data_IF_074785942623
#
_entry.id   IF_074785942623
#
_cell.length_a   1.000
_cell.length_b   1.000
_cell.length_c   1.000
_cell.angle_alpha   90.00
_cell.angle_beta   90.00
_cell.angle_gamma   90.00
#
_symmetry.space_group_name_H-M   'P 1'
#
loop_
_entity.id
_entity.type
_entity.pdbx_description
1 polymer ?
#
# COMPACT_ATOMS: atom_id res chain seq x y z
N UNK A 1 -57.15 -26.43 32.78
CA UNK A 1 -55.60 -26.27 32.11
C UNK A 1 -55.62 -25.01 32.48
N UNK A 2 -54.26 -24.86 34.02
CA UNK A 2 -54.40 -23.96 34.48
C UNK A 2 -53.92 -22.67 33.52
N UNK A 3 -54.10 -21.78 33.98
CA UNK A 3 -53.72 -20.23 33.05
C UNK A 3 -52.65 -19.93 32.85
N UNK A 4 -51.70 -20.45 34.19
CA UNK A 4 -50.05 -20.47 34.31
C UNK A 4 -49.51 -21.71 33.17
N UNK A 5 -50.05 -22.66 33.31
CA UNK A 5 -49.24 -23.90 31.91
C UNK A 5 -49.67 -23.09 30.74
N UNK A 6 -50.99 -22.38 30.21
CA UNK A 6 -50.93 -21.67 28.93
C UNK A 6 -50.18 -20.50 28.68
N UNK A 7 -49.61 -19.74 29.63
CA UNK A 7 -48.46 -18.68 29.85
C UNK A 7 -47.19 -18.88 29.51
N UNK A 8 -46.95 -20.09 30.15
CA UNK A 8 -45.61 -21.05 29.86
C UNK A 8 -45.31 -21.55 28.28
N UNK A 9 -46.52 -21.93 27.84
CA UNK A 9 -46.03 -22.60 26.84
C UNK A 9 -46.20 -21.48 25.43
N UNK A 10 -47.27 -20.50 26.00
CA UNK A 10 -47.49 -19.20 24.59
C UNK A 10 -45.60 -18.22 24.95
N UNK A 11 -44.79 -18.16 26.23
CA UNK A 11 -43.84 -17.46 26.36
C UNK A 11 -42.80 -18.81 25.23
N UNK A 12 -42.73 -19.46 25.44
CA UNK A 12 -41.97 -20.90 24.48
C UNK A 12 -41.95 -20.66 23.23
N UNK A 13 -43.55 -20.47 22.81
CA UNK A 13 -43.73 -20.58 21.37
C UNK A 13 -43.59 -19.15 20.47
N UNK A 14 -43.04 -18.11 21.41
CA UNK A 14 -43.18 -16.96 21.08
C UNK A 14 -40.93 -16.69 20.90
N UNK A 15 -40.70 -17.22 22.21
CA UNK A 15 -38.97 -17.40 22.11
C UNK A 15 -38.76 -18.75 20.83
N UNK A 16 -39.36 -19.25 20.82
CA UNK A 16 -39.13 -20.01 19.20
C UNK A 16 -39.46 -19.53 17.86
N UNK A 17 -40.34 -18.93 18.10
CA UNK A 17 -40.37 -17.86 16.94
C UNK A 17 -39.51 -16.85 16.70
N UNK A 18 -38.64 -16.23 17.35
CA UNK A 18 -37.83 -15.45 17.63
C UNK A 18 -36.44 -15.56 17.51
N UNK A 19 -36.38 -17.15 17.64
CA UNK A 19 -35.27 -17.85 17.44
C UNK A 19 -34.61 -18.31 15.70
N UNK A 20 -36.08 -18.04 15.28
CA UNK A 20 -35.54 -18.39 13.73
C UNK A 20 -35.55 -17.49 12.71
N UNK A 21 -35.01 -16.10 12.85
CA UNK A 21 -34.45 -14.79 12.40
C UNK A 21 -32.82 -15.00 12.71
N UNK A 22 -32.74 -15.97 12.20
CA UNK A 22 -31.19 -16.22 11.61
C UNK A 22 -31.23 -16.08 10.15
N UNK A 23 -31.28 -14.95 9.19
CA UNK A 23 -31.21 -14.66 7.77
C UNK A 23 -30.45 -15.75 7.53
N UNK A 24 -30.29 -16.84 7.06
CA UNK A 24 -29.20 -17.45 6.78
C UNK A 24 -29.30 -17.11 4.81
N UNK A 25 -28.75 -15.68 4.57
CA UNK A 25 -27.93 -15.49 3.81
C UNK A 25 -27.46 -16.22 2.88
N UNK A 26 -28.27 -17.14 2.06
CA UNK A 26 -27.34 -18.30 1.35
C UNK A 26 -26.28 -17.81 0.81
N UNK A 27 -25.41 -18.67 0.23
CA UNK A 27 -24.15 -18.55 -0.43
C UNK A 27 -23.97 -17.67 -1.52
N UNK A 28 -23.33 -16.28 -1.31
CA UNK A 28 -23.30 -14.56 -2.09
C UNK A 28 -22.66 -15.21 -3.39
N UNK A 29 -23.86 -14.90 -4.02
CA UNK A 29 -24.07 -15.34 -5.15
C UNK A 29 -22.87 -14.02 -6.07
N UNK A 30 -21.82 -14.96 -6.52
CA UNK A 30 -20.64 -14.14 -7.07
C UNK A 30 -20.78 -13.94 -8.17
N UNK A 31 -20.54 -12.50 -8.75
CA UNK A 31 -20.95 -11.82 -10.25
C UNK A 31 -19.65 -11.99 -10.60
N UNK A 32 -20.34 -11.99 -12.59
CA UNK A 32 -19.24 -12.53 -13.17
C UNK A 32 -19.14 -11.02 -14.23
N UNK A 33 -17.99 -10.10 -13.82
CA UNK A 33 -18.03 -9.11 -14.56
C UNK A 33 -17.02 -9.46 -15.83
N UNK A 34 -17.46 -8.57 -17.08
CA UNK A 34 -16.57 -8.33 -17.99
C UNK A 34 -16.16 -7.17 -18.42
N UNK A 35 -15.15 -6.62 -18.14
CA UNK A 35 -14.81 -4.99 -18.68
C UNK A 35 -13.65 -4.87 -19.88
N UNK A 36 -14.31 -4.58 -20.96
CA UNK A 36 -13.40 -4.63 -22.23
C UNK A 36 -13.29 -3.04 -22.12
N UNK A 37 -13.59 -2.20 -21.82
CA UNK A 37 -12.95 -0.58 -21.99
C UNK A 37 -11.75 -0.14 -20.83
N UNK A 38 -11.83 1.40 -21.25
CA UNK A 38 -11.14 2.38 -19.87
C UNK A 38 -11.50 2.13 -18.95
N UNK A 39 -11.13 2.64 -17.79
CA UNK A 39 -11.81 3.09 -16.42
C UNK A 39 -10.70 3.39 -15.45
N UNK A 40 -11.51 3.98 -14.25
CA UNK A 40 -11.02 4.42 -13.18
C UNK A 40 -11.32 3.35 -11.71
N UNK A 41 -10.12 2.87 -11.26
CA UNK A 41 -10.65 1.96 -10.09
C UNK A 41 -9.95 2.73 -8.80
N UNK A 42 -11.00 3.43 -7.92
CA UNK A 42 -10.91 4.27 -6.54
C UNK A 42 -11.22 2.93 -5.41
N UNK A 43 -10.05 3.30 -5.21
CA UNK A 43 -10.07 2.82 -3.50
C UNK A 43 -10.38 3.52 -2.70
N UNK A 44 -11.59 2.62 -1.73
CA UNK A 44 -12.54 3.77 -0.55
C UNK A 44 -11.19 2.89 0.41
N UNK A 45 -10.74 3.65 1.33
CA UNK A 45 -10.57 3.36 2.58
C UNK A 45 -11.24 2.55 3.77
N UNK A 46 -12.35 3.29 3.26
CA UNK A 46 -13.30 2.79 4.54
C UNK A 46 -12.73 3.79 6.24
N UNK A 47 -13.41 3.31 7.19
CA UNK A 47 -13.26 4.11 8.87
C UNK A 47 -11.71 2.71 9.18
N UNK A 48 -11.34 3.06 9.80
CA UNK A 48 -10.47 2.60 10.82
C UNK A 48 -10.89 1.55 11.67
N UNK A 49 -10.68 0.54 12.05
CA UNK A 49 -10.94 -0.82 12.80
C UNK A 49 -12.42 -1.30 12.05
N UNK A 50 -13.03 -0.79 11.06
CA UNK A 50 -14.51 -1.36 10.83
C UNK A 50 -14.37 -2.26 9.81
N UNK A 51 -13.49 -2.54 8.93
CA UNK A 51 -13.34 -3.70 8.10
C UNK A 51 -14.31 -3.78 6.89
N UNK A 52 -14.43 -1.82 6.15
CA UNK A 52 -15.32 -2.03 5.23
C UNK A 52 -14.65 -0.71 4.41
N UNK A 53 -13.76 -1.31 4.23
CA UNK A 53 -12.69 -0.53 2.75
C UNK A 53 -13.28 -1.60 1.63
N UNK A 54 -13.71 -0.72 0.44
CA UNK A 54 -14.05 -1.15 -0.87
C UNK A 54 -13.11 -0.99 -1.84
N UNK A 55 -13.72 -1.40 -3.44
CA UNK A 55 -13.26 -1.20 -4.46
C UNK A 55 -14.47 -0.80 -5.02
N UNK A 56 -14.38 0.21 -5.95
CA UNK A 56 -15.18 0.98 -6.99
C UNK A 56 -14.87 0.99 -8.06
N UNK A 57 -15.73 0.61 -9.62
CA UNK A 57 -15.09 1.03 -10.65
C UNK A 57 -15.56 1.88 -11.26
N UNK A 58 -15.30 2.96 -12.06
CA UNK A 58 -16.16 3.89 -12.86
C UNK A 58 -15.53 3.45 -14.55
N UNK A 59 -16.86 3.67 -14.87
CA UNK A 59 -16.80 3.05 -16.88
C UNK A 59 -16.82 4.70 -17.04
N UNK A 60 -16.09 5.46 -17.88
CA UNK A 60 -16.33 6.41 -18.47
C UNK A 60 -17.03 6.69 -19.54
N UNK A 61 -17.84 5.61 -20.38
CA UNK A 61 -18.39 5.42 -21.39
C UNK A 61 -19.58 5.46 -20.95
N UNK A 62 -19.88 4.32 -19.81
CA UNK A 62 -21.47 4.63 -19.49
C UNK A 62 -21.66 5.80 -18.57
N UNK A 63 -20.92 6.46 -18.04
CA UNK A 63 -20.75 7.12 -17.19
C UNK A 63 -21.52 6.38 -15.59
N UNK A 64 -21.01 5.65 -15.51
CA UNK A 64 -21.50 4.43 -14.20
C UNK A 64 -20.33 4.28 -13.17
N UNK A 65 -20.92 4.09 -11.85
CA UNK A 65 -19.93 3.95 -10.76
C UNK A 65 -20.16 2.31 -10.34
N UNK A 66 -19.58 1.07 -10.62
CA UNK A 66 -19.72 -0.13 -9.67
C UNK A 66 -19.10 0.28 -8.54
N UNK A 67 -20.02 -0.08 -7.67
CA UNK A 67 -19.34 0.06 -5.98
C UNK A 67 -19.37 -1.85 -5.73
N UNK A 68 -18.12 -1.98 -4.52
CA UNK A 68 -18.11 -3.08 -3.61
C UNK A 68 -17.32 -4.14 -4.66
N UNK A 69 -16.95 -3.62 -5.89
CA UNK A 69 -16.81 -4.90 -7.32
C UNK A 69 -15.97 -5.42 -6.59
N UNK A 70 -14.92 -5.88 -5.96
CA UNK A 70 -14.42 -6.86 -5.28
C UNK A 70 -14.79 -7.89 -4.35
N UNK A 71 -16.01 -7.44 -3.72
CA UNK A 71 -17.10 -7.99 -2.72
C UNK A 71 -17.77 -8.76 -3.90
N UNK A 72 -18.31 -8.66 -4.54
CA UNK A 72 -19.42 -8.85 -5.75
C UNK A 72 -18.48 -9.77 -6.53
N UNK A 73 -17.52 -9.69 -6.88
CA UNK A 73 -16.35 -10.61 -7.40
C UNK A 73 -16.03 -11.55 -6.60
N UNK A 74 -15.74 -11.78 -5.33
CA UNK A 74 -15.16 -12.94 -4.57
C UNK A 74 -15.44 -13.13 -3.57
N UNK A 75 -16.90 -12.65 -3.06
CA UNK A 75 -17.72 -12.82 -2.20
C UNK A 75 -17.35 -12.87 -0.69
N UNK A 76 -16.57 -12.08 -0.60
CA UNK A 76 -15.70 -11.63 0.98
C UNK A 76 -14.88 -10.49 0.71
N UNK A 77 -15.34 -9.73 1.60
CA UNK A 77 -15.35 -8.32 2.04
C UNK A 77 -13.48 -7.91 1.71
N UNK A 78 -12.46 -6.89 1.01
CA UNK A 78 -11.51 -6.20 0.81
C UNK A 78 -10.96 -6.71 2.16
N UNK A 79 -11.81 -5.99 3.62
CA UNK A 79 -11.06 -5.40 4.41
C UNK A 79 -10.40 -4.48 5.21
N UNK A 80 -9.92 -3.62 5.96
CA UNK A 80 -9.60 -2.36 7.12
C UNK A 80 -8.32 -1.77 5.86
N UNK A 81 -9.08 -0.44 5.89
CA UNK A 81 -7.87 0.49 5.29
C UNK A 81 -7.17 0.12 3.41
N UNK A 82 -8.56 0.18 2.60
CA UNK A 82 -7.56 0.19 1.21
C UNK A 82 -6.59 1.41 0.82
N UNK A 83 -5.67 1.30 0.95
CA UNK A 83 -4.29 2.33 1.20
C UNK A 83 -4.10 2.68 -0.62
N UNK A 84 -3.71 1.62 -0.80
CA UNK A 84 -3.52 2.18 -2.29
C UNK A 84 -3.83 1.14 -3.27
N UNK A 85 -3.69 0.96 -4.39
CA UNK A 85 -3.88 0.28 -5.64
C UNK A 85 -2.66 0.68 -6.39
N UNK A 86 -2.31 -0.40 -7.42
CA UNK A 86 -1.03 -0.25 -8.50
C UNK A 86 -1.64 -1.47 -9.56
N UNK A 87 -1.68 -0.56 -10.68
CA UNK A 87 -2.10 -1.77 -11.98
C UNK A 87 -0.43 -2.46 -12.75
N UNK A 88 -0.72 -3.13 -12.86
CA UNK A 88 0.62 -3.63 -14.00
C UNK A 88 0.68 -5.42 -14.36
N UNK A 89 0.70 -5.13 -16.06
CA UNK A 89 0.19 -6.09 -16.85
C UNK A 89 -1.08 -7.08 -16.76
N UNK A 90 -2.33 -6.35 -16.06
CA UNK A 90 -3.34 -6.74 -15.99
C UNK A 90 -4.22 -6.68 -15.26
N UNK A 91 -3.03 -6.93 -13.87
CA UNK A 91 -3.37 -7.14 -12.28
C UNK A 91 -3.23 -6.37 -11.57
N UNK A 92 -3.88 -5.53 -10.61
CA UNK A 92 -4.67 -4.73 -9.85
C UNK A 92 -4.18 -4.99 -8.41
N UNK A 93 -3.01 -4.50 -7.69
CA UNK A 93 -2.84 -4.76 -6.20
C UNK A 93 -3.03 -4.04 -5.24
N UNK A 94 -4.13 -4.61 -4.67
CA UNK A 94 -4.73 -3.40 -3.57
C UNK A 94 -3.99 -3.93 -2.28
N UNK A 95 -3.25 -2.88 -1.52
CA UNK A 95 -2.85 -2.45 -0.51
C UNK A 95 -4.01 -2.26 0.47
N UNK A 96 -4.06 -3.32 1.18
CA UNK A 96 -5.06 -3.07 2.70
C UNK A 96 -4.22 -3.11 3.98
N UNK A 97 -4.02 -1.96 4.05
CA UNK A 97 -3.19 -1.48 5.69
C UNK A 97 -3.61 -2.08 6.85
N UNK A 98 -4.85 -2.10 7.83
CA UNK A 98 -4.71 -2.75 8.36
C UNK A 98 -5.38 -3.77 8.36
N UNK A 99 -5.48 -4.61 7.63
CA UNK A 99 -5.69 -6.42 7.43
C UNK A 99 -4.41 -6.95 6.92
N UNK A 100 -2.84 -5.65 6.90
CA UNK A 100 -1.26 -6.56 6.67
C UNK A 100 -1.92 -7.40 5.33
N UNK A 101 -3.07 -7.04 4.62
CA UNK A 101 -2.53 -8.02 2.68
C UNK A 101 -2.36 -6.86 1.71
N UNK A 102 -1.64 -7.73 0.66
CA UNK A 102 -2.21 -7.34 -0.56
C UNK A 102 -2.55 -8.29 -1.33
N UNK A 103 -4.11 -7.97 -2.04
CA UNK A 103 -4.61 -8.65 -3.22
C UNK A 103 -3.85 -8.40 -4.41
N UNK A 104 -3.86 -9.26 -5.12
CA UNK A 104 -3.53 -9.56 -6.57
C UNK A 104 -5.13 -9.61 -7.20
N UNK A 105 -5.85 -8.87 -8.12
CA UNK A 105 -6.71 -9.22 -9.14
C UNK A 105 -6.88 -9.02 -10.22
N UNK A 106 -7.36 -10.00 -10.99
CA UNK A 106 -7.46 -9.64 -12.62
C UNK A 106 -8.53 -7.90 -12.64
N UNK A 107 -8.03 -7.30 -13.41
CA UNK A 107 -8.59 -5.48 -13.77
C UNK A 107 -9.63 -5.81 -14.52
N UNK A 108 -9.88 -7.12 -15.12
CA UNK A 108 -11.13 -7.04 -16.25
C UNK A 108 -12.58 -8.08 -14.89
N UNK A 109 -12.16 -8.61 -14.54
CA UNK A 109 -13.18 -9.95 -13.83
C UNK A 109 -13.10 -9.27 -12.85
N UNK A 110 -12.04 -8.49 -11.86
CA UNK A 110 -12.33 -7.79 -10.20
C UNK A 110 -11.62 -9.29 -9.65
N UNK A 111 -11.46 -10.25 -10.13
CA UNK A 111 -11.49 -12.12 -9.37
C UNK A 111 -10.07 -11.94 -8.50
N UNK A 112 -9.82 -12.10 -7.41
CA UNK A 112 -8.50 -12.44 -6.99
C UNK A 112 -7.64 -13.71 -7.55
N UNK A 113 -6.30 -13.04 -7.90
CA UNK A 113 -5.99 -14.30 -8.66
C UNK A 113 -4.69 -14.33 -7.31
N UNK A 114 -4.25 -13.62 -6.80
CA UNK A 114 -3.38 -13.98 -6.12
C UNK A 114 -3.47 -13.17 -4.52
N UNK A 115 -2.69 -12.93 -3.48
CA UNK A 115 -2.58 -12.04 -2.10
C UNK A 115 -1.47 -12.63 -1.57
N UNK A 116 -0.42 -10.99 -0.98
CA UNK A 116 0.54 -11.62 -0.15
C UNK A 116 0.40 -10.91 1.48
N UNK A 117 0.52 -11.98 2.42
CA UNK A 117 0.19 -11.85 3.84
C UNK A 117 1.29 -11.84 4.69
N UNK A 118 1.32 -11.74 5.61
CA UNK A 118 1.87 -11.25 7.02
C UNK A 118 2.70 -9.97 6.95
N UNK A 119 1.92 -8.76 6.70
CA UNK A 119 2.54 -7.48 7.45
C UNK A 119 2.01 -7.02 8.17
N UNK A 120 2.62 -6.35 8.40
CA UNK A 120 2.31 -4.88 10.23
C UNK A 120 1.04 -4.23 9.23
N UNK A 121 1.45 -3.32 8.36
CA UNK A 121 0.46 -1.92 7.95
C UNK A 121 1.32 -1.89 6.96
N UNK A 122 1.32 -2.54 5.78
CA UNK A 122 1.61 -2.21 4.52
C UNK A 122 0.95 -0.53 4.12
N UNK A 123 1.71 -0.18 3.04
CA UNK A 123 1.22 1.01 1.98
C UNK A 123 1.15 1.13 0.93
N UNK A 124 2.15 0.94 0.30
CA UNK A 124 2.40 1.26 -1.19
C UNK A 124 3.16 -0.68 -1.68
N UNK A 125 3.31 -0.65 -2.66
CA UNK A 125 4.22 -1.58 -3.62
C UNK A 125 4.21 -1.10 -4.50
N UNK A 126 5.60 -1.30 -4.90
CA UNK A 126 6.66 -0.28 -6.14
C UNK A 126 7.57 -1.68 -6.25
N UNK A 127 7.01 -1.81 -7.65
CA UNK A 127 7.61 -3.33 -8.49
C UNK A 127 9.05 -2.87 -8.84
N UNK A 128 10.10 -3.62 -8.86
CA UNK A 128 11.22 -3.31 -9.70
C UNK A 128 11.24 -4.27 -11.03
N UNK A 129 10.92 -5.26 -11.19
CA UNK A 129 11.00 -6.38 -11.79
C UNK A 129 9.83 -7.37 -11.55
N UNK A 130 9.48 -8.36 -12.83
CA UNK A 130 8.64 -9.53 -12.29
C UNK A 130 8.62 -10.35 -10.94
N UNK A 131 9.62 -10.27 -10.86
CA UNK A 131 9.73 -11.68 -9.37
C UNK A 131 10.50 -10.53 -8.36
N UNK A 132 10.67 -9.48 -8.16
CA UNK A 132 10.83 -8.75 -7.40
C UNK A 132 10.12 -7.17 -6.95
N UNK A 133 9.46 -6.83 -5.88
CA UNK A 133 8.76 -5.38 -5.07
C UNK A 133 9.00 -5.17 -3.74
N UNK A 134 9.23 -4.20 -3.98
CA UNK A 134 9.38 -3.21 -2.44
C UNK A 134 7.91 -2.96 -1.78
N UNK A 135 7.85 -3.83 -0.50
CA UNK A 135 6.27 -2.66 0.13
C UNK A 135 6.90 -1.75 1.72
N UNK A 136 6.36 -0.94 1.40
CA UNK A 136 6.55 0.57 2.32
C UNK A 136 5.64 -0.09 3.60
N UNK A 137 5.78 0.44 4.90
CA UNK A 137 4.97 -0.01 5.58
C UNK A 137 4.78 1.17 6.77
N UNK A 138 3.82 0.76 7.74
CA UNK A 138 4.10 2.04 8.81
C UNK A 138 3.98 1.29 9.98
N UNK A 139 4.69 1.48 10.81
CA UNK A 139 4.80 0.71 12.49
C UNK A 139 5.88 -0.09 12.65
N UNK A 140 6.86 -0.34 11.10
CA UNK A 140 7.83 -0.92 11.10
C UNK A 140 8.85 -0.68 10.43
N UNK A 141 10.14 -0.55 10.81
CA UNK A 141 11.00 0.15 10.19
C UNK A 141 11.34 -0.90 9.25
N UNK A 142 10.84 -1.79 8.73
CA UNK A 142 11.41 -2.69 7.54
C UNK A 142 10.92 -2.31 5.99
N UNK A 143 11.01 -2.32 5.10
CA UNK A 143 10.31 -2.50 3.72
C UNK A 143 10.98 -3.82 3.33
N UNK A 144 9.89 -3.91 3.21
CA UNK A 144 9.71 -5.65 2.68
C UNK A 144 10.21 -5.95 1.25
N UNK A 145 10.69 -6.98 0.62
CA UNK A 145 11.16 -7.39 -0.55
C UNK A 145 10.13 -8.83 -0.70
N UNK A 146 9.15 -8.36 -1.91
CA UNK A 146 7.81 -9.52 -1.99
C UNK A 146 8.51 -10.25 -3.78
N UNK A 147 8.02 -11.57 -4.08
CA UNK A 147 7.87 -11.82 -5.23
C UNK A 147 6.78 -12.04 -5.49
N UNK A 148 5.94 -11.17 -6.89
CA UNK A 148 4.68 -11.25 -6.97
C UNK A 148 3.81 -12.34 -7.64
N UNK A 149 5.20 -13.31 -8.76
CA UNK A 149 5.02 -14.23 -9.26
C UNK A 149 4.55 -15.43 -8.10
N UNK A 150 5.32 -15.32 -6.60
CA UNK A 150 4.82 -16.37 -5.98
C UNK A 150 4.24 -15.78 -4.80
N UNK A 151 3.53 -14.81 -4.16
CA UNK A 151 3.29 -13.89 -3.73
C UNK A 151 3.45 -14.42 -2.39
N UNK A 152 4.58 -14.05 -2.46
CA UNK A 152 5.86 -14.71 -1.28
C UNK A 152 6.52 -13.40 -0.70
N UNK A 153 6.65 -13.29 0.79
CA UNK A 153 8.16 -12.40 1.23
C UNK A 153 8.87 -13.22 1.26
N UNK A 154 9.85 -12.59 0.48
CA UNK A 154 11.51 -12.92 0.54
C UNK A 154 12.54 -12.55 0.99
N UNK A 155 12.21 -11.37 1.67
CA UNK A 155 13.03 -10.88 2.31
C UNK A 155 12.80 -9.29 2.76
N UNK A 156 14.00 -8.36 3.39
CA UNK A 156 13.46 -7.14 3.66
C UNK A 156 14.52 -6.47 3.75
N UNK A 157 14.17 -5.12 3.89
CA UNK A 157 15.37 -3.98 3.95
C UNK A 157 15.21 -3.55 5.48
N UNK A 158 16.67 -3.52 6.40
CA UNK A 158 16.36 -2.67 7.10
C UNK A 158 16.97 -1.42 7.61
N UNK A 159 15.44 -0.55 7.86
CA UNK A 159 15.82 0.98 8.02
C UNK A 159 16.37 0.77 9.50
N UNK A 160 17.03 2.66 9.80
CA UNK A 160 17.42 2.73 11.00
C UNK A 160 16.26 3.19 12.19
N UNK A 161 14.67 3.26 11.26
CA UNK A 161 14.05 3.61 12.28
C UNK A 161 13.41 2.87 13.32
N UNK A 162 12.55 3.53 14.38
CA UNK A 162 12.52 2.78 15.40
C UNK A 162 10.60 2.12 14.81
N UNK A 163 10.36 1.06 15.56
CA UNK A 163 9.15 0.16 15.56
C UNK A 163 7.81 1.00 15.49
N UNK A 164 8.20 2.16 16.77
CA UNK A 164 6.81 3.53 17.02
C UNK A 164 6.49 4.55 16.26
N UNK A 165 7.66 4.93 15.55
CA UNK A 165 7.67 5.68 14.97
C UNK A 165 8.03 5.74 13.33
N UNK A 166 8.51 4.06 12.97
CA UNK A 166 9.34 4.56 11.86
C UNK A 166 8.10 4.14 10.53
N UNK A 167 8.44 4.51 9.79
CA UNK A 167 7.30 4.82 8.74
C UNK A 167 7.99 4.81 7.07
N UNK A 168 7.43 4.15 6.12
CA UNK A 168 7.86 4.45 4.96
C UNK A 168 6.67 4.30 3.86
N UNK A 169 7.02 5.61 3.32
CA UNK A 169 5.66 5.74 2.35
C UNK A 169 6.10 5.47 0.68
N UNK A 170 5.71 6.48 -0.42
CA UNK A 170 5.47 6.11 -1.75
C UNK A 170 6.74 6.24 -2.01
N UNK A 171 7.28 5.28 -2.89
CA UNK A 171 8.44 5.04 -3.76
C UNK A 171 8.78 5.64 -5.01
N UNK A 172 9.82 5.99 -5.35
CA UNK A 172 10.20 6.61 -7.23
C UNK A 172 11.15 5.60 -7.25
N UNK A 173 11.56 4.78 -8.58
CA UNK A 173 12.54 5.26 -8.89
C UNK A 173 13.29 5.28 -9.79
N UNK A 174 14.80 5.42 -9.95
CA UNK A 174 15.17 6.29 -11.09
C UNK A 174 16.57 5.43 -10.78
N UNK A 175 17.50 4.56 -12.00
CA UNK A 175 18.22 3.81 -12.31
C UNK A 175 17.78 2.48 -11.73
N UNK A 176 18.82 1.90 -10.79
CA UNK A 176 19.18 1.50 -9.73
C UNK A 176 18.74 2.23 -8.00
N UNK A 177 18.45 2.96 -8.34
CA UNK A 177 17.86 3.54 -7.05
C UNK A 177 16.29 3.56 -6.85
N UNK A 178 15.65 3.60 -5.71
CA UNK A 178 14.40 3.59 -5.25
C UNK A 178 14.47 4.17 -4.31
N UNK A 179 13.77 5.67 -4.08
CA UNK A 179 13.88 6.67 -3.29
C UNK A 179 12.24 6.53 -2.53
N UNK A 180 12.52 6.40 -1.32
CA UNK A 180 11.22 6.56 -0.30
C UNK A 180 11.40 7.48 0.83
N UNK A 181 9.38 8.30 1.12
CA UNK A 181 9.73 9.00 2.18
C UNK A 181 9.46 8.88 3.05
N UNK A 182 9.59 9.37 4.42
CA UNK A 182 9.18 8.80 5.61
C UNK A 182 8.32 9.82 6.46
N UNK A 183 7.02 8.77 6.22
CA UNK A 183 5.90 9.61 7.00
C UNK A 183 6.29 10.04 8.45
N UNK A 184 5.44 11.01 8.98
CA UNK A 184 5.21 11.63 10.41
C UNK A 184 6.45 11.44 10.73
N UNK A 185 6.57 12.61 11.75
CA UNK A 185 7.65 12.46 12.82
C UNK A 185 9.32 12.84 12.17
N UNK A 186 9.36 12.49 10.96
CA UNK A 186 10.57 12.16 10.04
C UNK A 186 10.58 13.54 9.02
N UNK A 187 11.40 13.86 8.61
CA UNK A 187 11.77 15.01 7.27
C UNK A 187 12.97 14.52 6.40
N UNK A 188 12.67 13.09 6.39
CA UNK A 188 14.06 12.56 5.48
C UNK A 188 13.37 11.55 4.26
N UNK A 189 14.04 11.52 3.23
CA UNK A 189 13.60 10.58 1.87
C UNK A 189 15.00 9.46 2.36
N UNK A 190 14.58 8.07 2.31
CA UNK A 190 15.87 7.18 2.12
C UNK A 190 16.03 6.71 0.63
N UNK A 191 17.09 6.61 0.43
CA UNK A 191 17.97 6.36 -0.80
C UNK A 191 18.19 5.05 -0.79
N UNK A 192 17.19 4.00 -1.59
CA UNK A 192 17.35 2.37 -1.37
C UNK A 192 18.27 2.11 -3.15
N UNK A 193 19.66 1.49 -2.87
CA UNK A 193 20.25 0.63 -3.76
C UNK A 193 19.52 -1.19 -4.21
N UNK A 194 18.84 -0.95 -5.19
CA UNK A 194 18.22 -2.17 -6.03
C UNK A 194 19.07 -3.28 -6.20
N UNK A 195 20.31 -2.98 -6.26
CA UNK A 195 21.72 -4.37 -6.43
C UNK A 195 22.04 -4.86 -5.03
N UNK A 196 22.00 -3.84 -3.86
CA UNK A 196 22.56 -4.93 -2.35
C UNK A 196 21.19 -4.68 -1.41
N UNK A 197 19.83 -4.11 -2.12
CA UNK A 197 18.75 -4.32 -1.39
C UNK A 197 19.07 -3.64 0.06
N UNK A 198 19.78 -2.47 0.10
CA UNK A 198 19.77 -1.43 1.14
C UNK A 198 20.12 0.07 1.38
N UNK A 199 19.75 0.13 2.40
CA UNK A 199 19.46 1.66 2.62
C UNK A 199 20.93 2.07 2.39
N UNK A 200 21.31 3.05 1.24
CA UNK A 200 23.05 3.41 0.80
C UNK A 200 22.91 5.00 1.20
N UNK A 201 21.98 5.84 1.60
CA UNK A 201 22.24 7.45 1.56
C UNK A 201 20.82 7.77 1.89
N UNK A 202 20.73 9.17 2.42
CA UNK A 202 19.74 9.85 3.28
C UNK A 202 19.30 11.12 2.56
N UNK A 203 18.12 11.85 2.22
CA UNK A 203 18.18 13.52 2.10
C UNK A 203 17.11 14.08 3.02
N UNK A 204 17.52 15.04 3.50
CA UNK A 204 17.51 15.43 5.01
C UNK A 204 16.46 16.55 4.18
N UNK A 205 14.91 16.46 4.09
CA UNK A 205 13.86 17.52 3.28
C UNK A 205 13.84 18.78 4.41
N UNK A 206 13.61 20.22 4.46
CA UNK A 206 13.71 21.21 5.17
C UNK A 206 12.30 21.13 6.15
N UNK A 207 11.07 20.40 5.33
CA UNK A 207 9.62 20.42 6.19
C UNK A 207 9.56 18.79 6.79
N UNK A 208 8.98 18.67 7.74
CA UNK A 208 8.31 17.77 8.28
C UNK A 208 7.36 16.34 7.52
N UNK A 209 7.33 16.57 6.38
CA UNK A 209 6.58 16.10 5.46
C UNK A 209 6.97 16.13 4.11
N UNK A 210 7.71 15.17 3.81
CA UNK A 210 8.65 15.13 2.71
C UNK A 210 7.49 14.42 1.66
N UNK A 211 5.98 14.15 1.83
CA UNK A 211 5.24 13.65 1.40
C UNK A 211 4.73 14.02 -0.21
N UNK A 212 5.41 15.40 -0.18
CA UNK A 212 4.55 15.94 -1.94
C UNK A 212 6.12 15.86 -2.61
N UNK A 213 6.99 15.10 -2.06
CA UNK A 213 8.40 16.02 -2.77
C UNK A 213 8.53 14.30 -4.13
N UNK A 214 7.75 13.16 -3.80
CA UNK A 214 7.93 12.02 -4.82
C UNK A 214 7.13 11.84 -5.34
N UNK A 215 6.10 12.66 -6.01
CA UNK A 215 4.58 12.44 -6.99
C UNK A 215 5.19 13.13 -8.08
N UNK A 216 5.84 12.03 -8.88
CA UNK A 216 5.76 12.09 -10.11
C UNK A 216 6.64 10.56 -10.65
N UNK A 217 5.93 9.51 -10.73
CA UNK A 217 6.20 8.16 -11.68
C UNK A 217 5.50 8.71 -13.45
N UNK A 218 5.88 8.96 -14.52
CA UNK A 218 4.89 8.70 -15.45
C UNK A 218 4.39 10.14 -15.68
N UNK A 219 5.19 11.28 -16.82
CA UNK A 219 4.56 11.95 -17.23
C UNK A 219 3.55 13.05 -17.23
N UNK A 220 3.13 13.56 -16.12
CA UNK A 220 2.52 14.79 -15.85
C UNK A 220 3.16 15.68 -14.35
N UNK A 221 4.04 16.50 -15.04
CA UNK A 221 4.44 18.19 -13.92
C UNK A 221 2.52 18.25 -13.36
N UNK A 222 1.80 17.78 -12.99
CA UNK A 222 0.56 18.44 -12.53
C UNK A 222 0.34 18.17 -11.04
N UNK A 223 0.40 19.48 -10.36
CA UNK A 223 0.14 19.68 -9.25
C UNK A 223 0.69 19.81 -7.73
N UNK A 224 1.82 20.08 -7.48
CA UNK A 224 1.67 20.92 -6.44
C UNK A 224 1.10 21.64 -6.54
N UNK A 225 -0.23 21.66 -5.90
CA UNK A 225 -1.38 22.10 -5.32
C UNK A 225 -2.33 21.89 -4.45
N UNK A 226 -1.39 22.52 -3.21
CA UNK A 226 -2.41 23.24 -1.94
C UNK A 226 -1.01 23.64 -1.13
N UNK A 227 -0.69 24.96 -1.43
CA UNK A 227 -0.50 25.99 -0.08
C UNK A 227 0.95 25.34 0.70
N UNK A 228 2.26 24.58 0.44
CA UNK A 228 3.54 24.45 1.28
C UNK A 228 4.03 24.57 0.22
N UNK A 229 4.79 26.25 -0.06
CA UNK A 229 6.37 26.30 -0.54
C UNK A 229 7.56 25.13 -0.25
N UNK A 230 7.58 24.48 -0.90
CA UNK A 230 9.01 23.42 -1.01
C UNK A 230 9.91 24.52 -0.92
N UNK A 231 10.94 24.39 0.02
CA UNK A 231 12.23 25.09 0.51
C UNK A 231 12.98 24.71 -0.42
N UNK A 232 13.60 26.90 -1.24
CA UNK A 232 14.46 26.32 -2.07
C UNK A 232 15.62 25.03 -2.32
N UNK A 233 16.02 24.99 -1.12
CA UNK A 233 16.81 23.33 -0.58
C UNK A 233 16.40 22.20 -1.09
N UNK A 234 15.21 21.69 -0.64
CA UNK A 234 14.83 20.71 -1.16
C UNK A 234 13.92 20.58 -2.44
N UNK A 235 13.36 21.79 -3.20
CA UNK A 235 13.55 21.95 -4.74
C UNK A 235 15.03 21.43 -5.61
N UNK A 236 15.99 22.17 -4.53
CA UNK A 236 17.20 22.17 -5.05
C UNK A 236 17.51 20.60 -5.40
N UNK A 237 17.71 19.98 -4.32
CA UNK A 237 17.89 18.43 -3.95
C UNK A 237 17.09 17.50 -4.80
N UNK A 238 15.62 17.68 -5.23
CA UNK A 238 15.38 17.18 -5.97
C UNK A 238 14.93 17.71 -7.23
N UNK A 239 15.41 18.77 -7.36
CA UNK A 239 15.86 19.27 -9.19
C UNK A 239 17.05 18.94 -9.56
N UNK A 240 18.45 18.43 -8.59
CA UNK A 240 19.76 17.61 -8.89
C UNK A 240 18.91 16.21 -9.04
N UNK A 241 18.11 15.79 -8.56
CA UNK A 241 17.45 14.55 -9.18
C UNK A 241 16.33 14.41 -10.72
N UNK A 242 15.86 15.27 -10.64
CA UNK A 242 14.68 15.57 -11.60
C UNK A 242 15.46 16.70 -12.69
N UNK A 243 16.47 17.06 -12.94
CA UNK A 243 16.51 17.79 -13.89
C UNK A 243 17.41 16.82 -14.74
N UNK A 244 17.54 16.03 -14.42
CA UNK A 244 18.16 14.83 -15.26
C UNK A 244 17.67 14.29 -15.86
N UNK A 245 16.10 14.35 -16.23
CA UNK A 245 15.13 13.75 -17.56
C UNK A 245 14.44 14.53 -18.28
N UNK A 246 14.91 16.11 -18.37
CA UNK A 246 14.63 16.94 -19.68
C UNK A 246 15.24 17.18 -20.52
N UNK A 247 16.63 16.99 -20.43
CA UNK A 247 17.83 17.18 -21.32
C UNK A 247 18.21 15.60 -22.04
N UNK A 248 17.69 14.31 -22.18
CA UNK A 248 18.23 13.55 -23.07
C UNK A 248 19.69 13.07 -22.65
N UNK A 249 20.19 13.77 -22.12
CA UNK A 249 21.80 13.70 -21.85
C UNK A 249 22.00 12.73 -20.31
N UNK A 250 23.22 11.85 -20.72
CA UNK A 250 23.69 11.21 -19.14
C UNK A 250 24.11 12.12 -18.18
N UNK A 251 23.45 12.71 -17.53
CA UNK A 251 24.11 13.25 -16.32
C UNK A 251 24.93 12.14 -15.24
N UNK A 252 26.12 12.35 -15.07
CA UNK A 252 27.21 11.64 -13.67
C UNK A 252 26.70 11.83 -12.35
N UNK A 253 26.17 11.00 -12.29
CA UNK A 253 25.57 10.74 -10.70
C UNK A 253 27.22 10.48 -10.12
N UNK A 254 28.06 11.80 -9.96
CA UNK A 254 29.38 11.99 -9.24
C UNK A 254 29.24 11.87 -7.71
N UNK A 255 28.30 12.56 -7.21
CA UNK A 255 28.22 12.67 -5.72
C UNK A 255 27.25 11.18 -5.07
N UNK A 256 26.34 10.55 -5.97
CA UNK A 256 25.73 9.36 -5.18
C UNK A 256 26.53 8.41 -5.36
N UNK A 257 26.90 8.15 -6.52
CA UNK A 257 27.75 6.68 -6.48
C UNK A 257 29.08 6.66 -5.72
N UNK A 258 29.63 7.74 -5.61
CA UNK A 258 30.62 7.72 -4.28
C UNK A 258 30.36 7.34 -2.84
N UNK A 259 28.84 7.89 -2.49
CA UNK A 259 28.65 7.66 -0.92
C UNK A 259 27.73 6.18 -1.16
N UNK A 260 27.01 5.70 -2.15
CA UNK A 260 26.19 4.78 -2.00
C UNK A 260 27.42 3.39 -2.15
N UNK A 261 28.79 3.65 -2.87
CA UNK A 261 30.08 2.30 -2.89
C UNK A 261 30.63 2.46 -2.02
N UNK A 262 30.37 3.11 -0.66
CA UNK A 262 31.18 3.21 0.41
C UNK A 262 30.18 2.49 1.30
N UNK A 263 31.50 1.24 1.75
CA UNK A 263 30.77 0.57 2.71
C UNK A 263 30.65 1.51 4.09
N UNK A 264 29.05 1.16 4.85
CA UNK A 264 29.22 2.40 6.24
C UNK A 264 30.01 1.26 6.92
N UNK A 265 30.76 2.11 7.55
CA UNK A 265 32.02 2.10 8.83
C UNK A 265 30.84 1.32 9.90
N UNK A 266 30.78 0.28 9.94
CA UNK A 266 29.48 -0.45 11.49
C UNK A 266 29.74 0.54 12.07
N UNK A 267 28.40 1.53 13.07
CA UNK A 267 28.08 1.77 14.48
C UNK A 267 28.20 0.72 15.05
N UNK A 268 28.98 0.26 15.72
CA UNK A 268 29.18 -1.12 16.28
C UNK A 268 27.71 -1.22 17.35
N UNK A 269 27.17 -1.64 17.77
CA UNK A 269 26.11 -1.85 18.69
C UNK A 269 26.88 -2.74 19.89
N UNK A 270 26.70 -2.03 21.01
CA UNK A 270 27.32 -2.63 22.18
C UNK A 270 26.68 -3.90 22.50
N UNK A 271 26.68 -4.86 22.55
CA UNK A 271 26.66 -6.04 23.24
C UNK A 271 26.12 -6.21 24.67
N UNK A 272 24.53 -6.01 24.52
CA UNK A 272 23.43 -6.27 26.00
C UNK A 272 24.11 -7.43 26.55
N UNK A 273 25.18 -8.19 26.45
CA UNK A 273 24.65 -9.42 27.61
C UNK A 273 24.43 -9.42 28.56
N UNK A 274 23.13 -10.12 28.76
CA UNK A 274 22.27 -11.12 30.28
C UNK A 274 22.89 -10.64 31.19
N UNK A 275 21.91 -10.49 32.50
CA UNK A 275 21.98 -10.95 33.40
C UNK A 275 20.50 -11.38 33.88
#
# INVERSE_FOLDING_TARGET
MSFTKFKRWFAILACAALGGACMDYGPYEVEDFGITGSGLFITNEGNFMYGNASLSYYDPEKKQVENEIFFRANGFKLGDVAQSMVIRDGIGWIVVNNSGVIYAIDIYTFKEVGRIEGFTSPRYIHFLNDEKAYVTQIWDPRIYIVNPRTYEITGYIQTDMDFETGSTEQMVQYDKYVFTNCWSYQNRILVIDTETDTVCDEITATQRYARHALLHQQGDLAAARHGDELSGETLRALSEYALLRLDGQSVQFGGLRGRCDRPRAGRGHPALFAR
#
